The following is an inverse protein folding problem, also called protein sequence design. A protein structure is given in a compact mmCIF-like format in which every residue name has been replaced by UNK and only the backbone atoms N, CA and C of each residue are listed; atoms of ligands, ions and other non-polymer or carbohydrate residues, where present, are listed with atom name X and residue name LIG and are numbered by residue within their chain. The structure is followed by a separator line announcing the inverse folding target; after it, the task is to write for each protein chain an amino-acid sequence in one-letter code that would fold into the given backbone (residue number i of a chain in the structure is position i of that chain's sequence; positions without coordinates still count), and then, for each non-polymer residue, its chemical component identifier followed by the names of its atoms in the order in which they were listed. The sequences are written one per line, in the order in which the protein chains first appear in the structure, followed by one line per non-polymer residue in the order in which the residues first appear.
data_IF_326909356930
#
_entry.id   IF_326909356930
#
_cell.length_a   1.000
_cell.length_b   1.000
_cell.length_c   1.000
_cell.angle_alpha   90.00
_cell.angle_beta   90.00
_cell.angle_gamma   90.00
#
_symmetry.space_group_name_H-M   'P 1'
#
loop_
_entity.id
_entity.type
_entity.pdbx_description
1 polymer ?
#
# COMPACT_ATOMS: atom_id res chain seq x y z
N UNK A 1 11.56 16.70 -12.78
CA UNK A 1 11.44 16.82 -11.50
C UNK A 1 10.49 17.72 -10.67
N UNK A 2 9.04 18.12 -11.40
CA UNK A 2 8.74 19.05 -10.93
C UNK A 2 7.27 18.73 -10.11
N UNK A 3 6.46 17.25 -10.69
CA UNK A 3 5.11 17.30 -10.62
C UNK A 3 5.10 16.62 -8.54
N UNK A 4 5.96 15.74 -8.45
CA UNK A 4 6.60 15.15 -7.00
C UNK A 4 6.83 16.48 -5.72
N UNK A 5 7.41 17.33 -6.12
CA UNK A 5 7.49 18.85 -5.58
C UNK A 5 6.20 19.12 -4.83
N UNK A 6 5.57 19.21 -6.75
CA UNK A 6 4.08 19.98 -6.06
C UNK A 6 3.12 19.02 -5.41
N UNK A 7 3.17 18.07 -5.70
CA UNK A 7 2.11 17.16 -4.86
C UNK A 7 2.81 16.87 -3.39
N UNK A 8 3.98 16.91 -2.70
CA UNK A 8 4.34 17.41 -1.49
C UNK A 8 3.63 18.41 -1.14
N UNK A 9 4.04 19.95 -1.81
CA UNK A 9 3.32 20.89 -1.29
C UNK A 9 1.76 21.15 -1.00
N UNK A 10 1.26 20.50 -2.10
CA UNK A 10 -0.17 20.80 -2.14
C UNK A 10 -0.74 19.87 -0.77
N UNK A 11 0.24 18.41 -0.70
CA UNK A 11 -0.50 17.85 0.51
C UNK A 11 -0.47 18.66 1.99
N UNK A 12 1.06 19.45 1.72
CA UNK A 12 1.56 20.18 3.45
C UNK A 12 0.54 21.55 3.95
N UNK A 13 -0.12 21.95 2.49
CA UNK A 13 -1.13 23.42 2.38
C UNK A 13 -2.86 22.09 2.69
N UNK A 14 -3.13 21.20 2.35
CA UNK A 14 -4.10 20.60 2.33
C UNK A 14 -4.29 20.11 4.61
N UNK A 15 -3.06 19.62 4.60
CA UNK A 15 -2.65 19.54 5.81
C UNK A 15 -2.95 21.17 7.39
N UNK A 16 -2.41 21.58 6.78
CA UNK A 16 -2.02 23.22 7.74
C UNK A 16 -3.58 23.59 7.15
N UNK A 17 -4.53 23.73 5.98
CA UNK A 17 -6.09 24.33 5.93
C UNK A 17 -6.93 23.30 6.63
N UNK A 18 -6.26 21.89 6.76
CA UNK A 18 -7.58 20.93 7.62
C UNK A 18 -8.55 20.41 6.63
N UNK A 19 -7.81 20.46 5.48
CA UNK A 19 -8.90 20.34 3.99
C UNK A 19 -8.99 19.00 3.88
N UNK A 20 -9.37 18.31 2.76
CA UNK A 20 -9.41 16.76 2.19
C UNK A 20 -8.22 17.21 0.77
N UNK A 21 -7.74 15.79 1.02
CA UNK A 21 -6.36 15.63 -0.02
C UNK A 21 -6.42 14.42 -0.84
N UNK A 22 -6.41 14.30 -2.14
CA UNK A 22 -6.39 12.46 -2.15
C UNK A 22 -5.14 13.03 -3.52
N UNK A 23 -4.01 11.99 -3.26
CA UNK A 23 -3.05 11.98 -3.84
C UNK A 23 -2.48 10.29 -4.00
N UNK A 24 -1.38 10.30 -5.58
CA UNK A 24 -0.53 8.92 -5.80
C UNK A 24 1.09 8.85 -5.32
N UNK A 25 1.31 8.24 -4.18
CA UNK A 25 2.83 7.52 -4.23
C UNK A 25 3.19 6.74 -4.41
N UNK A 26 4.37 6.16 -4.63
CA UNK A 26 4.72 5.16 -4.60
C UNK A 26 5.20 4.55 -3.02
N UNK A 27 5.01 5.22 -2.33
CA UNK A 27 5.38 5.37 -0.32
C UNK A 27 6.60 5.10 -0.32
N UNK A 28 7.48 4.71 -1.27
CA UNK A 28 9.01 4.38 -1.11
C UNK A 28 9.62 5.59 -0.24
N UNK A 29 10.13 6.79 -0.40
CA UNK A 29 10.53 7.61 0.15
C UNK A 29 10.07 8.19 1.39
N UNK A 30 10.64 8.69 2.49
CA UNK A 30 10.47 9.29 4.10
C UNK A 30 9.58 10.61 4.22
N UNK A 31 8.89 11.27 3.24
CA UNK A 31 9.23 12.13 3.09
C UNK A 31 7.29 12.52 3.46
N UNK A 32 6.57 11.41 2.34
CA UNK A 32 5.03 11.08 2.49
C UNK A 32 4.57 10.25 4.21
N UNK A 33 5.45 9.29 4.10
CA UNK A 33 4.91 8.41 5.56
C UNK A 33 4.79 9.49 6.62
N UNK A 34 6.20 10.41 6.92
CA UNK A 34 6.58 11.23 8.08
C UNK A 34 5.36 12.70 7.94
N UNK A 35 4.76 12.63 7.12
CA UNK A 35 3.88 14.07 6.93
C UNK A 35 2.32 13.12 7.37
N UNK A 36 2.49 11.86 6.94
CA UNK A 36 1.47 10.97 6.90
C UNK A 36 1.16 10.93 8.37
N UNK A 37 2.27 10.22 9.30
CA UNK A 37 2.41 10.18 10.95
C UNK A 37 1.38 11.73 11.59
N UNK A 38 1.83 12.71 10.87
CA UNK A 38 1.25 14.10 11.19
C UNK A 38 0.34 14.48 11.07
N UNK A 39 -0.21 14.22 10.01
CA UNK A 39 -1.51 14.37 9.56
C UNK A 39 -2.55 13.80 10.17
N UNK A 40 -2.19 12.59 10.96
CA UNK A 40 -3.23 11.93 11.55
C UNK A 40 -3.92 12.87 13.22
N UNK A 41 -3.17 13.98 13.08
CA UNK A 41 -3.66 14.54 14.27
C UNK A 41 -4.70 15.27 14.03
N UNK A 42 -4.96 15.46 12.55
CA UNK A 42 -6.05 15.94 12.22
C UNK A 42 -6.84 15.89 10.98
N UNK A 43 -6.41 14.75 10.25
CA UNK A 43 -7.11 14.13 9.39
C UNK A 43 -7.04 12.26 9.70
N UNK A 44 -8.02 11.92 8.85
CA UNK A 44 -8.66 10.89 8.67
C UNK A 44 -7.83 9.92 7.45
N UNK A 45 -6.58 8.93 7.88
CA UNK A 45 -5.63 8.42 6.40
C UNK A 45 -6.55 7.13 5.83
N UNK A 46 -6.77 7.48 4.39
CA UNK A 46 -7.88 6.10 3.86
C UNK A 46 -6.45 5.97 2.83
N UNK A 47 -6.32 4.68 2.58
CA UNK A 47 -5.30 4.27 2.12
C UNK A 47 -5.18 2.85 1.04
N UNK A 48 -5.72 3.33 -0.01
CA UNK A 48 -5.27 1.83 -1.29
C UNK A 48 -4.03 1.78 -1.70
N UNK A 49 -3.59 0.49 -1.01
CA UNK A 49 -2.44 -0.36 -1.89
C UNK A 49 -2.15 -1.39 -2.63
N UNK A 50 -1.27 -0.65 -3.77
CA UNK A 50 -1.71 -2.49 -4.62
C UNK A 50 -0.10 -2.60 -4.70
N UNK A 51 -0.14 -4.02 -4.39
CA UNK A 51 1.34 -5.12 -4.77
C UNK A 51 0.95 -5.77 -5.71
N UNK A 52 2.16 -6.47 -5.96
CA UNK A 52 2.53 -7.39 -6.84
C UNK A 52 3.19 -8.99 -5.75
N UNK A 53 3.32 -9.67 -6.37
CA UNK A 53 3.87 -11.03 -5.84
C UNK A 53 5.14 -10.88 -5.87
N UNK A 54 6.03 -10.66 -7.15
CA UNK A 54 7.15 -10.11 -7.17
C UNK A 54 7.42 -9.12 -8.13
N UNK A 55 8.86 -8.54 -8.04
CA UNK A 55 9.51 -7.47 -8.20
C UNK A 55 9.64 -7.47 -9.91
N UNK A 56 10.06 -8.34 -10.25
CA UNK A 56 10.02 -9.16 -11.80
C UNK A 56 9.00 -8.97 -12.33
N UNK A 57 7.88 -8.50 -11.95
CA UNK A 57 6.22 -8.31 -12.26
C UNK A 57 6.43 -6.88 -12.77
N UNK A 58 7.21 -6.24 -11.63
CA UNK A 58 6.90 -4.73 -12.03
C UNK A 58 8.56 -4.09 -13.06
N UNK A 59 8.93 -5.21 -13.56
CA UNK A 59 10.25 -5.11 -14.28
C UNK A 59 9.29 -5.37 -15.70
N UNK A 60 8.86 -6.69 -15.88
CA UNK A 60 8.14 -6.32 -16.76
C UNK A 60 6.97 -5.59 -17.21
N UNK A 61 6.00 -5.22 -16.56
CA UNK A 61 5.47 -4.08 -16.29
C UNK A 61 5.88 -2.70 -17.13
N UNK A 62 7.14 -2.23 -16.81
CA UNK A 62 7.58 -0.95 -16.72
C UNK A 62 8.40 -1.12 -18.05
N UNK A 63 8.83 -2.52 -18.18
CA UNK A 63 9.69 -2.84 -19.76
C UNK A 63 8.37 -2.71 -20.71
N UNK A 64 7.20 -3.32 -20.73
CA UNK A 64 6.21 -3.10 -21.43
C UNK A 64 5.53 -2.22 -22.16
N UNK A 65 5.32 -0.96 -20.82
CA UNK A 65 5.01 0.12 -20.80
C UNK A 65 5.96 1.04 -21.78
N UNK A 66 7.38 0.69 -21.52
CA UNK A 66 8.51 1.51 -22.73
C UNK A 66 8.09 1.00 -23.71
N UNK A 67 7.71 -0.40 -24.15
CA UNK A 67 7.59 -0.69 -25.36
C UNK A 67 6.62 0.27 -26.10
N UNK A 68 5.29 0.64 -25.62
CA UNK A 68 4.55 1.30 -25.98
C UNK A 68 4.28 2.93 -25.60
N UNK A 69 6.31 3.52 -25.30
CA UNK A 69 6.29 4.71 -25.78
C UNK A 69 6.03 5.77 -24.37
N UNK A 70 5.85 5.12 -22.70
CA UNK A 70 6.44 5.43 -21.73
C UNK A 70 7.50 5.39 -21.05
N UNK A 71 7.70 6.02 -20.09
CA UNK A 71 8.88 6.61 -19.46
C UNK A 71 9.57 5.26 -18.71
N UNK A 72 11.26 5.16 -19.27
CA UNK A 72 11.98 4.08 -18.13
C UNK A 72 11.93 4.35 -16.98
N UNK A 73 12.26 3.06 -16.47
CA UNK A 73 12.48 3.65 -14.48
C UNK A 73 13.82 2.75 -14.50
N UNK A 74 15.13 2.99 -13.80
CA UNK A 74 16.07 2.07 -13.08
C UNK A 74 16.06 0.88 -12.48
N UNK A 75 16.09 -0.26 -13.07
CA UNK A 75 15.79 -1.56 -12.27
C UNK A 75 15.88 -1.15 -10.69
N UNK A 76 17.21 -1.11 -10.52
CA UNK A 76 17.84 -0.67 -9.01
C UNK A 76 16.72 -0.12 -8.39
N UNK A 77 15.89 1.17 -8.63
CA UNK A 77 15.21 2.56 -8.16
C UNK A 77 13.57 1.11 -8.08
N UNK A 78 13.31 0.16 -8.97
CA UNK A 78 12.33 -0.20 -8.85
C UNK A 78 12.39 -1.41 -7.98
N UNK A 79 13.75 -2.31 -7.93
CA UNK A 79 13.53 -3.29 -6.33
C UNK A 79 13.62 -2.42 -5.18
N UNK A 80 14.30 -1.14 -5.28
CA UNK A 80 14.64 -0.60 -3.84
C UNK A 80 12.98 -0.35 -3.62
N UNK A 81 12.48 0.62 -4.47
CA UNK A 81 10.99 0.80 -4.06
C UNK A 81 10.12 -0.25 -4.31
N UNK A 82 10.07 -1.68 -4.41
CA UNK A 82 9.32 -2.32 -4.14
C UNK A 82 9.89 -3.16 -2.93
N UNK A 83 10.92 -3.01 -2.12
CA UNK A 83 11.12 -3.08 -0.50
C UNK A 83 10.66 -1.74 0.12
N UNK A 84 11.02 -0.56 -0.19
CA UNK A 84 10.42 0.74 0.82
C UNK A 84 9.27 0.92 0.82
N UNK A 85 8.54 0.46 -0.50
CA UNK A 85 6.73 0.97 0.08
C UNK A 85 6.42 0.39 0.89
N UNK A 86 6.61 -1.34 0.98
CA UNK A 86 5.82 -2.33 1.76
C UNK A 86 6.01 -1.84 3.25
N UNK A 87 8.04 -1.58 3.97
CA UNK A 87 8.38 -1.01 5.17
C UNK A 87 7.78 0.22 5.58
N UNK A 88 7.24 1.13 4.11
CA UNK A 88 6.94 2.12 4.83
C UNK A 88 5.43 2.14 5.34
N UNK A 89 4.83 1.34 4.60
CA UNK A 89 3.46 1.38 4.92
C UNK A 89 3.28 0.37 6.48
N UNK A 90 3.80 -0.44 6.23
CA UNK A 90 3.62 -1.53 7.71
C UNK A 90 3.99 -0.29 8.98
N UNK A 91 5.27 0.59 8.81
CA UNK A 91 5.35 1.59 9.50
C UNK A 91 4.12 2.42 9.97
N UNK A 92 3.48 3.12 8.91
CA UNK A 92 2.40 4.12 9.11
C UNK A 92 0.98 3.41 9.21
N UNK A 93 0.68 1.80 9.25
CA UNK A 93 -0.25 1.15 9.42
C UNK A 93 -1.09 1.16 11.11
N UNK A 94 -0.02 2.25 12.14
CA UNK A 94 -1.07 2.41 13.16
C UNK A 94 -1.69 3.95 13.40
N UNK A 95 -1.40 4.31 12.18
CA UNK A 95 -2.52 5.86 12.08
C UNK A 95 -3.12 5.89 10.67
N UNK A 96 -3.21 4.75 10.26
CA UNK A 96 -4.30 4.62 8.86
C UNK A 96 -5.51 4.28 9.53
N UNK A 97 -6.40 5.32 9.00
CA UNK A 97 -8.05 4.97 9.48
C UNK A 97 -8.66 3.92 8.85
N UNK A 98 -8.35 3.25 6.96
CA UNK A 98 -8.66 2.63 6.92
C UNK A 98 -7.82 2.63 5.60
N UNK A 99 -7.80 0.85 5.61
CA UNK A 99 -6.07 0.55 4.65
C UNK A 99 -7.56 -0.84 3.66
N UNK A 100 -7.32 -0.58 2.26
CA UNK A 100 -7.21 -1.27 1.69
C UNK A 100 -5.63 -2.04 0.80
N UNK A 101 -5.77 -3.38 1.01
CA UNK A 101 -4.56 -3.95 0.35
C UNK A 101 -4.92 -4.67 -1.03
N UNK A 102 -4.96 -4.63 -2.09
CA UNK A 102 -4.74 -5.23 -3.38
C UNK A 102 -3.58 -5.91 -3.78
N UNK A 103 -3.80 -6.89 -4.09
CA UNK A 103 -2.97 -7.69 -4.99
C UNK A 103 -3.27 -7.75 -6.74
N UNK A 104 -2.53 -7.03 -7.64
CA UNK A 104 -2.92 -7.02 -8.93
C UNK A 104 -1.75 -7.87 -9.75
N UNK A 105 -1.34 -9.30 -9.10
CA UNK A 105 -0.47 -10.04 -9.60
C UNK A 105 -0.70 -10.38 -11.00
N UNK A 106 -1.81 -10.66 -11.42
CA UNK A 106 -2.16 -10.98 -12.55
C UNK A 106 -1.61 -10.41 -14.07
N UNK A 107 -1.38 -11.35 -15.07
CA UNK A 107 -1.03 -10.84 -16.23
C UNK A 107 -1.95 -11.26 -17.15
N UNK A 108 -2.46 -10.18 -17.96
CA UNK A 108 -3.24 -10.63 -19.27
C UNK A 108 -2.62 -10.21 -20.92
N UNK A 109 -3.41 -10.53 -21.81
CA UNK A 109 -2.86 -10.69 -23.04
C UNK A 109 -2.66 -9.08 -23.60
N UNK A 110 -2.70 -8.75 -24.77
CA UNK A 110 -2.46 -7.87 -25.48
C UNK A 110 -4.18 -8.02 -26.17
N UNK A 111 -5.13 -6.76 -25.86
CA UNK A 111 -6.53 -6.47 -26.11
C UNK A 111 -7.53 -7.42 -25.13
N UNK A 112 -6.98 -8.56 -24.03
CA UNK A 112 -7.83 -9.04 -23.42
C UNK A 112 -8.38 -7.73 -22.46
N UNK A 113 -9.44 -8.10 -21.46
CA UNK A 113 -10.09 -7.44 -20.47
C UNK A 113 -9.43 -7.75 -19.39
N UNK A 114 -9.03 -6.27 -18.56
CA UNK A 114 -8.00 -6.21 -17.10
C UNK A 114 -8.99 -6.92 -16.03
N UNK A 115 -9.15 -7.77 -15.33
CA UNK A 115 -9.66 -8.28 -14.39
C UNK A 115 -9.29 -7.50 -13.23
N UNK A 116 -10.31 -7.21 -12.18
CA UNK A 116 -10.52 -6.31 -10.80
C UNK A 116 -8.86 -6.66 -10.32
N UNK A 117 -8.29 -5.86 -9.19
CA UNK A 117 -7.30 -6.36 -8.28
C UNK A 117 -7.90 -7.26 -7.20
N UNK A 118 -6.97 -8.13 -6.70
CA UNK A 118 -7.64 -9.03 -5.59
C UNK A 118 -7.71 -8.22 -4.23
N UNK A 119 -9.07 -7.96 -3.54
CA UNK A 119 -8.43 -7.28 -2.22
C UNK A 119 -8.14 -8.54 -1.05
N UNK A 120 -7.14 -8.22 -0.28
CA UNK A 120 -6.17 -9.56 0.55
C UNK A 120 -6.19 -8.98 1.99
N UNK A 121 -6.18 -7.66 2.16
CA UNK A 121 -6.60 -7.43 3.35
C UNK A 121 -7.36 -5.87 3.14
N UNK A 122 -8.58 -6.00 4.39
CA UNK A 122 -9.52 -4.59 4.07
C UNK A 122 -9.29 -4.42 5.97
N UNK A 123 -8.50 -3.05 6.36
CA UNK A 123 -8.79 -2.93 8.00
C UNK A 123 -9.53 -1.57 7.77
N UNK A 124 -10.13 -1.45 9.11
CA UNK A 124 -10.91 0.08 9.34
C UNK A 124 -10.54 0.33 10.95
N UNK A 125 -10.57 1.36 10.93
CA UNK A 125 -10.19 1.59 12.54
C UNK A 125 -9.53 0.44 13.68
N UNK A 126 -8.32 -0.04 12.79
CA UNK A 126 -7.51 -1.12 13.50
C UNK A 126 -8.55 -2.62 13.60
N UNK A 127 -9.61 -2.54 12.87
CA UNK A 127 -10.35 -4.05 12.75
C UNK A 127 -10.46 -4.80 11.46
N UNK A 128 -10.28 -5.95 11.25
CA UNK A 128 -9.52 -6.59 9.63
C UNK A 128 -11.08 -7.21 9.79
N UNK A 129 -11.69 -6.81 8.15
CA UNK A 129 -12.90 -7.25 7.74
C UNK A 129 -12.66 -8.58 6.59
N UNK A 130 -11.17 -8.21 5.93
CA UNK A 130 -10.80 -9.19 5.08
C UNK A 130 -9.07 -9.67 5.34
N UNK A 131 -8.95 -11.27 4.95
CA UNK A 131 -10.37 -12.23 5.41
C UNK A 131 -10.96 -12.24 6.20
N UNK A 132 -12.67 -12.31 6.23
CA UNK A 132 -13.34 -12.73 7.56
C UNK A 132 -12.69 -13.49 8.78
N UNK A 133 -13.31 -13.24 9.50
CA UNK A 133 -12.57 -13.98 10.64
C UNK A 133 -13.23 -15.39 10.56
N UNK A 134 -12.00 -16.31 10.70
CA UNK A 134 -12.69 -17.74 10.80
C UNK A 134 -12.50 -18.18 8.89
N UNK A 135 -12.27 -17.79 8.12
CA UNK A 135 -11.95 -18.33 6.91
C UNK A 135 -10.32 -18.15 6.26
N UNK A 136 -10.38 -19.37 6.99
CA UNK A 136 -9.04 -20.37 6.84
C UNK A 136 -8.65 -20.32 5.43
N UNK A 137 -9.39 -20.76 4.73
CA UNK A 137 -8.89 -20.76 3.32
C UNK A 137 -8.60 -19.29 2.54
N UNK A 138 -9.14 -18.18 2.92
CA UNK A 138 -8.85 -17.04 2.31
C UNK A 138 -7.70 -16.95 2.88
N UNK A 139 -7.50 -16.65 4.37
CA UNK A 139 -6.02 -16.69 5.15
C UNK A 139 -5.05 -17.19 4.67
N UNK A 140 -5.33 -18.75 4.20
CA UNK A 140 -4.15 -19.19 3.32
C UNK A 140 -3.66 -18.81 2.07
N UNK A 141 -4.77 -17.98 1.24
CA UNK A 141 -4.65 -17.48 -0.06
C UNK A 141 -3.90 -16.31 -0.21
N UNK A 142 -3.71 -15.65 1.22
CA UNK A 142 -2.62 -14.20 1.34
C UNK A 142 -1.46 -14.33 0.91
N UNK A 143 -1.38 -13.49 -0.52
CA UNK A 143 0.07 -13.50 -0.76
C UNK A 143 1.54 -13.10 -0.28
N UNK A 144 2.72 -14.27 -0.65
CA UNK A 144 3.84 -13.94 0.54
C UNK A 144 4.22 -12.76 0.14
N UNK A 145 4.29 -11.91 -0.79
CA UNK A 145 4.50 -10.09 -0.63
C UNK A 145 3.18 -9.45 0.53
N UNK A 146 2.14 -10.20 0.76
CA UNK A 146 1.60 -9.35 1.43
C UNK A 146 1.43 -10.06 3.35
N UNK A 147 1.88 -10.99 3.35
CA UNK A 147 1.79 -11.53 4.71
C UNK A 147 2.53 -10.79 5.98
N UNK A 148 4.09 -9.96 5.37
CA UNK A 148 4.22 -9.14 6.52
C UNK A 148 3.27 -7.68 6.95
N UNK A 149 2.54 -7.65 6.15
CA UNK A 149 1.82 -6.34 6.37
C UNK A 149 0.78 -6.96 7.35
N UNK A 150 -0.05 -8.10 6.44
CA UNK A 150 -1.11 -8.90 7.15
C UNK A 150 -1.21 -9.08 8.62
N UNK A 151 0.34 -9.29 9.10
CA UNK A 151 0.75 -9.96 10.20
C UNK A 151 0.72 -8.39 11.26
N UNK A 152 1.88 -7.58 10.80
CA UNK A 152 1.62 -6.32 11.06
C UNK A 152 0.27 -5.76 11.70
N UNK A 153 -0.90 -5.58 10.71
CA UNK A 153 -2.22 -5.51 10.84
C UNK A 153 -2.92 -6.55 12.34
N UNK A 154 -2.68 -7.84 12.05
CA UNK A 154 -3.26 -8.51 13.31
C UNK A 154 -2.68 -8.41 14.74
N UNK A 155 -1.69 -8.05 14.83
CA UNK A 155 -0.90 -7.13 16.24
C UNK A 155 -1.16 -6.03 16.68
N UNK A 156 -1.54 -4.90 15.32
CA UNK A 156 -2.41 -3.72 15.47
C UNK A 156 -3.61 -3.50 16.54
N UNK A 157 -4.44 -5.39 15.46
CA UNK A 157 -5.81 -5.45 15.48
C UNK A 157 -6.11 -6.09 17.32
N UNK A 158 -4.91 -6.82 17.64
CA UNK A 158 -5.21 -7.62 19.15
C UNK A 158 -4.88 -6.53 20.26
N UNK A 159 -4.01 -5.26 20.21
CA UNK A 159 -3.80 -4.40 21.06
C UNK A 159 -2.33 -4.96 21.90
N UNK A 160 -2.00 -4.10 22.89
CA UNK A 160 -1.09 -4.57 23.70
C UNK A 160 -1.54 -5.84 24.76
N UNK A 161 -2.39 -6.00 25.17
CA UNK A 161 -2.95 -7.50 25.87
C UNK A 161 -3.26 -8.64 25.45
N UNK A 162 -3.28 -8.97 24.06
CA UNK A 162 -3.61 -9.91 23.83
C UNK A 162 -2.59 -11.52 24.08
N UNK A 163 -1.21 -11.04 24.77
CA UNK A 163 -0.60 -12.40 25.07
C UNK A 163 -0.55 -13.32 26.29
N UNK A 164 -1.45 -12.56 26.98
CA UNK A 164 -2.04 -13.72 28.09
C UNK A 164 -3.02 -14.07 28.26
N UNK A 165 -3.23 -15.19 27.88
CA UNK A 165 -4.36 -16.51 28.10
C UNK A 165 -3.59 -17.50 26.74
N UNK A 166 -3.49 -18.05 27.41
CA UNK A 166 -2.99 -19.58 27.05
C UNK A 166 -2.27 -20.08 28.05
#
# INVERSE_FOLDING_TARGET
MRAGRQGLSNLRQAIADVTSYAFETTLSGNAIPSLLLKAAATHRIIMLYCGLEAVELHLRRVAQRVAFGGHAIPEAKIRERWVTSRANLVRILPVISHLQLFDNSFTVGAGDDIPPARLVLEMRDREIFVPPAGDWAALASIPNWAKPIFQAARDLAKGPGGAEKA
#
